data_IF_213170228514
#
_entry.id   IF_213170228514
#
_cell.length_a   1.000
_cell.length_b   1.000
_cell.length_c   1.000
_cell.angle_alpha   90.00
_cell.angle_beta   90.00
_cell.angle_gamma   90.00
#
_symmetry.space_group_name_H-M   'P 1'
#
loop_
_entity.id
_entity.type
_entity.pdbx_description
1 polymer ?
#
# COMPACT_ATOMS: atom_id res chain seq x y z
N UNK A 1 6.58 10.23 1.36
CA UNK A 1 6.20 10.10 2.26
C UNK A 1 5.12 9.78 2.36
N UNK A 2 4.51 9.00 3.08
CA UNK A 2 3.15 9.06 3.47
C UNK A 2 2.25 10.27 3.98
N UNK A 3 0.98 10.44 3.54
CA UNK A 3 0.50 11.88 4.19
C UNK A 3 -0.52 10.76 5.47
N UNK A 4 -0.03 11.32 6.68
CA UNK A 4 -0.24 10.53 7.69
C UNK A 4 -1.89 10.88 8.22
N UNK A 5 -3.00 11.29 7.84
CA UNK A 5 -4.33 11.15 7.83
C UNK A 5 -4.62 10.01 7.49
N UNK A 6 -3.77 9.78 5.87
CA UNK A 6 -4.62 8.44 5.03
C UNK A 6 -4.29 7.21 5.69
N UNK A 7 -3.21 7.19 6.95
CA UNK A 7 -3.03 5.90 7.61
C UNK A 7 -4.22 5.17 8.23
N UNK A 8 -4.71 4.24 7.50
CA UNK A 8 -5.72 3.18 8.45
C UNK A 8 -7.10 3.56 7.82
N UNK A 9 -7.19 4.32 6.86
CA UNK A 9 -8.01 4.55 5.90
C UNK A 9 -8.54 4.25 4.94
N UNK A 10 -9.87 3.49 4.90
CA UNK A 10 -10.23 2.75 3.45
C UNK A 10 -9.93 3.64 2.31
N UNK A 11 -8.76 3.18 1.28
CA UNK A 11 -8.88 4.25 -0.09
C UNK A 11 -10.28 3.50 -0.93
N UNK A 12 -10.51 4.02 -1.83
CA UNK A 12 -10.89 3.48 -3.05
C UNK A 12 -10.33 2.51 -3.89
N UNK A 13 -10.25 1.58 -4.52
CA UNK A 13 -9.18 0.65 -4.88
C UNK A 13 -8.82 -0.27 -4.25
N UNK A 14 -9.01 -0.45 -3.05
CA UNK A 14 -8.46 -1.71 -2.49
C UNK A 14 -8.69 -3.44 -2.63
N UNK A 15 -9.79 -2.79 -3.54
CA UNK A 15 -10.43 -4.18 -4.10
C UNK A 15 -9.28 -4.98 -5.01
N UNK A 16 -8.74 -6.52 -4.58
CA UNK A 16 -7.88 -7.56 -5.44
C UNK A 16 -8.78 -7.38 -6.83
N UNK A 17 -8.24 -6.86 -7.77
CA UNK A 17 -8.54 -7.27 -9.20
C UNK A 17 -7.96 -8.54 -10.04
N UNK A 18 -7.27 -9.31 -8.72
CA UNK A 18 -6.51 -10.19 -9.36
C UNK A 18 -7.43 -11.65 -8.64
N UNK A 19 -8.13 -12.48 -9.28
CA UNK A 19 -8.91 -13.96 -8.88
C UNK A 19 -7.81 -15.30 -9.68
N UNK A 20 -7.79 -15.96 -8.33
CA UNK A 20 -7.16 -17.44 -8.92
C UNK A 20 -8.16 -17.76 -10.13
N UNK A 21 -7.96 -18.30 -11.07
CA UNK A 21 -8.46 -19.02 -12.55
C UNK A 21 -8.32 -20.70 -11.78
N UNK A 22 -9.07 -20.86 -12.65
CA UNK A 22 -9.25 -22.67 -12.70
C UNK A 22 -8.27 -23.21 -12.72
N UNK A 23 -7.14 -22.60 -13.45
CA UNK A 23 -5.72 -23.66 -13.38
C UNK A 23 -4.49 -22.65 -12.19
N UNK A 24 -4.83 -22.44 -11.55
CA UNK A 24 -4.24 -21.42 -10.01
C UNK A 24 -3.44 -20.13 -10.29
N UNK A 25 -3.22 -19.68 -11.45
CA UNK A 25 -2.44 -18.71 -12.23
C UNK A 25 -3.76 -17.26 -12.02
N UNK A 26 -2.98 -16.67 -11.26
CA UNK A 26 -3.91 -15.27 -11.35
C UNK A 26 -4.65 -14.64 -12.92
N UNK A 27 -5.97 -14.36 -12.82
CA UNK A 27 -6.26 -13.76 -13.87
C UNK A 27 -7.21 -12.25 -13.57
N UNK A 28 -6.92 -11.66 -14.39
CA UNK A 28 -7.53 -9.68 -13.72
C UNK A 28 -9.11 -10.13 -14.17
N UNK A 29 -9.78 -9.94 -13.24
CA UNK A 29 -11.21 -10.00 -13.27
C UNK A 29 -11.64 -8.62 -13.41
N UNK A 30 -12.10 -8.11 -14.86
CA UNK A 30 -12.39 -6.77 -15.55
C UNK A 30 -13.67 -6.28 -14.92
N UNK A 31 -14.12 -7.54 -14.15
CA UNK A 31 -15.77 -6.74 -13.42
C UNK A 31 -15.09 -5.97 -12.39
N UNK A 32 -14.25 -6.15 -11.69
CA UNK A 32 -13.86 -5.40 -10.92
C UNK A 32 -13.68 -3.64 -11.07
N UNK A 33 -13.52 -3.35 -12.48
CA UNK A 33 -13.79 -1.81 -12.87
C UNK A 33 -14.89 -1.58 -13.28
N UNK A 34 -15.32 -2.46 -13.51
CA UNK A 34 -17.00 -2.31 -14.21
C UNK A 34 -17.90 -1.79 -12.47
N UNK A 35 -17.52 -2.58 -11.59
CA UNK A 35 -18.05 -2.30 -10.38
C UNK A 35 -17.73 -1.06 -9.20
N UNK A 36 -16.23 -0.62 -9.61
CA UNK A 36 -15.87 0.05 -8.84
C UNK A 36 -16.50 1.78 -9.95
N UNK A 37 -16.57 1.45 -10.65
CA UNK A 37 -16.67 2.90 -11.71
C UNK A 37 -17.78 3.29 -11.46
N UNK A 38 -18.85 1.64 -10.93
CA UNK A 38 -20.39 2.26 -10.80
C UNK A 38 -20.86 2.69 -9.04
N UNK A 39 -19.84 1.99 -8.40
CA UNK A 39 -19.91 2.40 -7.05
C UNK A 39 -19.20 4.15 -7.25
N UNK A 40 -18.01 3.67 -7.33
CA UNK A 40 -17.89 5.49 -7.56
C UNK A 40 -18.62 6.75 -8.44
N UNK A 41 -19.72 6.06 -9.00
CA UNK A 41 -20.77 6.86 -9.70
C UNK A 41 -21.86 7.09 -8.71
N UNK A 42 -22.23 6.25 -8.16
CA UNK A 42 -23.09 6.04 -6.65
C UNK A 42 -22.90 7.14 -5.47
N UNK A 43 -21.54 7.25 -4.95
CA UNK A 43 -20.80 8.13 -4.16
C UNK A 43 -21.20 9.58 -4.32
N UNK A 44 -21.34 9.84 -5.57
CA UNK A 44 -21.43 11.52 -6.13
C UNK A 44 -22.90 12.00 -5.66
N UNK A 45 -22.75 12.93 -4.50
CA UNK A 45 -23.61 13.27 -4.17
C UNK A 45 -24.61 12.23 -3.15
N UNK A 46 -24.23 11.44 -2.83
CA UNK A 46 -24.63 10.60 -1.48
C UNK A 46 -23.92 11.51 -0.02
N UNK A 47 -24.86 11.33 0.71
CA UNK A 47 -25.04 11.64 2.20
C UNK A 47 -23.71 10.67 2.91
N UNK A 48 -22.75 11.07 3.25
CA UNK A 48 -21.82 10.44 4.21
C UNK A 48 -22.55 10.18 5.48
N UNK A 49 -23.68 10.16 6.04
CA UNK A 49 -24.48 10.28 7.40
C UNK A 49 -25.25 9.40 7.16
N UNK A 50 -25.72 8.52 5.76
CA UNK A 50 -26.45 8.25 5.67
C UNK A 50 -26.50 6.79 6.02
N UNK A 51 -27.25 5.88 6.25
CA UNK A 51 -27.11 4.72 6.76
C UNK A 51 -26.60 3.70 5.44
N UNK A 52 -27.00 3.65 4.12
CA UNK A 52 -27.05 3.32 2.86
C UNK A 52 -25.17 3.39 3.01
N UNK A 53 -24.42 4.51 2.92
CA UNK A 53 -23.35 4.94 3.01
C UNK A 53 -22.45 4.70 3.95
N UNK A 54 -22.51 4.06 5.19
CA UNK A 54 -22.07 3.55 6.18
C UNK A 54 -21.84 1.99 6.10
N UNK A 55 -23.05 1.29 5.86
CA UNK A 55 -22.94 -0.36 5.16
C UNK A 55 -22.16 -0.06 4.39
N UNK A 56 -21.87 0.49 3.29
CA UNK A 56 -20.93 0.57 2.18
C UNK A 56 -19.64 0.67 2.94
N UNK A 57 -19.54 1.48 3.35
CA UNK A 57 -18.60 1.67 3.92
C UNK A 57 -17.65 0.68 4.76
N UNK A 58 -18.56 0.09 5.53
CA UNK A 58 -18.05 -1.20 6.26
C UNK A 58 -17.68 -2.58 5.34
N UNK A 59 -18.41 -2.59 4.13
CA UNK A 59 -18.59 -3.69 3.35
C UNK A 59 -17.21 -3.55 2.63
N UNK A 60 -16.88 -1.85 1.97
CA UNK A 60 -15.93 -2.05 1.56
C UNK A 60 -14.72 -2.75 2.27
N UNK A 61 -14.26 -1.87 3.41
CA UNK A 61 -13.66 -1.69 4.37
C UNK A 61 -12.98 -3.30 4.46
N UNK A 62 -13.68 -4.19 4.99
CA UNK A 62 -13.93 -5.45 5.04
C UNK A 62 -13.39 -6.28 3.73
N UNK A 63 -13.49 -5.82 2.74
CA UNK A 63 -13.27 -6.48 1.33
C UNK A 63 -11.76 -5.91 0.97
N UNK A 64 -11.04 -4.97 1.38
CA UNK A 64 -9.88 -4.20 0.97
C UNK A 64 -8.96 -4.52 2.72
N UNK A 65 -9.26 -5.43 3.19
CA UNK A 65 -8.29 -5.64 4.56
C UNK A 65 -7.67 -6.94 4.21
N UNK A 66 -7.87 -7.86 3.24
CA UNK A 66 -6.41 -8.67 2.76
C UNK A 66 -5.60 -7.99 2.46
N UNK A 67 -5.81 -6.80 1.53
CA UNK A 67 -4.62 -6.35 0.32
C UNK A 67 -3.94 -5.80 1.10
N UNK A 68 -4.76 -4.53 2.10
CA UNK A 68 -4.28 -3.75 2.94
C UNK A 68 -2.68 -4.41 3.58
N UNK A 69 -3.33 -5.90 4.34
CA UNK A 69 -2.43 -6.36 5.25
C UNK A 69 -1.10 -6.85 4.46
N UNK A 70 -1.41 -7.34 2.96
CA UNK A 70 -0.38 -8.23 2.49
C UNK A 70 0.09 -7.22 1.75
N UNK A 71 -0.40 -5.90 1.66
CA UNK A 71 0.58 -4.69 1.22
C UNK A 71 1.35 -4.36 2.13
N UNK A 72 0.71 -4.22 3.84
CA UNK A 72 1.60 -3.69 4.82
C UNK A 72 3.07 -4.71 5.45
N UNK A 73 2.50 -6.13 5.32
CA UNK A 73 3.60 -6.78 5.44
C UNK A 73 4.79 -6.78 4.92
N UNK A 74 4.79 -6.79 3.15
CA UNK A 74 5.80 -6.16 2.38
C UNK A 74 6.45 -4.82 2.55
N UNK A 75 6.26 -3.72 3.40
CA UNK A 75 6.21 -2.62 3.88
C UNK A 75 7.14 -3.19 5.17
N UNK A 76 6.67 -3.57 6.39
CA UNK A 76 7.49 -4.19 7.49
C UNK A 76 8.53 -4.76 7.15
N UNK A 77 8.26 -6.13 6.84
CA UNK A 77 9.05 -6.68 6.15
C UNK A 77 10.47 -6.11 5.32
N UNK A 78 10.42 -4.87 4.35
CA UNK A 78 11.37 -4.19 3.62
C UNK A 78 12.09 -3.39 5.05
N UNK A 79 11.24 -2.57 5.61
CA UNK A 79 12.06 -1.91 6.84
C UNK A 79 12.54 -2.44 7.20
N UNK A 80 12.43 -3.91 8.30
CA UNK A 80 12.98 -4.96 8.83
C UNK A 80 14.48 -5.44 8.02
N UNK A 81 14.15 -5.27 6.61
CA UNK A 81 15.56 -5.60 5.64
C UNK A 81 16.33 -4.41 5.79
N UNK A 82 15.99 -3.30 5.45
CA UNK A 82 17.04 -1.96 5.71
C UNK A 82 17.34 -1.64 7.27
N UNK A 83 17.21 -1.86 8.15
CA UNK A 83 17.07 -1.71 9.28
C UNK A 83 18.18 -2.92 9.86
N UNK A 84 18.48 -3.64 9.25
CA UNK A 84 19.49 -5.12 9.63
C UNK A 84 20.77 -4.75 8.58
N UNK A 85 20.30 -4.12 7.72
CA UNK A 85 21.46 -3.79 6.51
C UNK A 85 22.52 -2.35 6.77
N UNK A 86 21.38 -1.78 7.80
CA UNK A 86 22.39 -0.37 8.36
C UNK A 86 23.44 -0.86 9.47
N UNK A 87 22.96 -1.68 10.30
CA UNK A 87 23.82 -2.32 11.30
C UNK A 87 25.19 -3.07 10.91
N UNK A 88 25.78 -3.32 9.48
CA UNK A 88 26.62 -4.36 9.01
C UNK A 88 27.35 -3.53 7.76
N UNK A 89 27.05 -1.82 8.35
CA UNK A 89 27.98 -0.97 7.57
C UNK A 89 29.38 0.00 8.59
N UNK A 90 28.93 -0.21 9.47
CA UNK A 90 30.19 0.21 10.43
C UNK A 90 31.19 -0.33 11.28
N UNK A 91 32.36 -0.88 10.85
CA UNK A 91 33.43 -1.15 11.37
C UNK A 91 34.87 -1.63 10.83
N UNK A 92 35.44 -1.22 9.76
CA UNK A 92 36.73 -1.18 9.54
C UNK A 92 37.54 0.21 8.67
N UNK A 93 37.06 1.09 9.32
CA UNK A 93 38.74 1.94 8.78
C UNK A 93 38.60 3.58 10.07
N UNK A 94 40.32 3.32 10.65
CA UNK A 94 40.63 4.14 11.82
C UNK A 94 41.89 4.70 11.02
N UNK A 95 42.61 5.31 11.02
CA UNK A 95 43.93 6.00 10.72
C UNK A 95 44.05 5.78 9.32
N UNK A 96 45.19 7.34 8.43
CA UNK A 96 45.23 8.41 8.36
C UNK A 96 45.90 9.00 7.45
N UNK A 97 45.99 10.13 6.96
CA UNK A 97 46.63 10.67 6.08
C UNK A 97 46.40 11.19 4.64
N UNK A 98 46.56 11.77 4.21
CA UNK A 98 46.85 13.54 3.86
C UNK A 98 46.65 13.89 2.73
N UNK A 99 46.46 15.54 2.25
CA UNK A 99 46.82 15.80 0.75
C UNK A 99 45.86 15.51 -0.33
N UNK A 100 45.47 16.81 -0.69
CA UNK A 100 45.48 18.27 -0.86
C UNK A 100 44.95 18.60 -2.53
N UNK A 101 44.17 19.59 -2.39
CA UNK A 101 43.94 20.51 -3.57
C UNK A 101 42.57 19.91 -4.71
N UNK A 102 42.87 21.59 -5.40
CA UNK A 102 41.53 22.05 -6.16
C UNK A 102 41.12 21.10 -7.11
N UNK A 103 39.31 21.43 -7.43
CA UNK A 103 39.34 22.45 -8.62
C UNK A 103 38.38 21.78 -9.75
N UNK A 104 36.95 23.11 -9.67
CA UNK A 104 35.98 22.67 -10.36
C UNK A 104 34.87 21.42 -10.71
#
# INVERSE_FOLDING_TARGET
MNHAPFAGMPMVLETPIDRPGSDGKSVEDKKVWADEIKLLERLVGMDAESDEFKELEIELQSKGEPERNKIQDQVDRKLAKDSKKGTKKGGKKKKKDESDDESE
#
